data_IF_428344557382
#
_entry.id   IF_428344557382
#
_cell.length_a   1.000
_cell.length_b   1.000
_cell.length_c   1.000
_cell.angle_alpha   90.00
_cell.angle_beta   90.00
_cell.angle_gamma   90.00
#
_symmetry.space_group_name_H-M   'P 1'
#
loop_
_entity.id
_entity.type
_entity.pdbx_description
1 polymer ?
#
# COMPACT_ATOMS: atom_id res chain seq x y z
N UNK A 1 31.69 -10.23 -2.26
CA UNK A 1 30.91 -8.93 -2.88
C UNK A 1 30.49 -8.72 -2.14
N UNK A 2 30.26 -7.14 -2.18
CA UNK A 2 29.78 -6.18 -1.12
C UNK A 2 28.30 -6.86 -1.09
N UNK A 3 27.61 -6.02 0.45
CA UNK A 3 25.97 -6.22 0.21
C UNK A 3 25.70 -5.79 -0.54
N UNK A 4 25.89 -4.06 -0.66
CA UNK A 4 24.92 -3.28 -2.08
C UNK A 4 24.92 -3.63 -3.15
N UNK A 5 26.04 -4.44 -3.78
CA UNK A 5 26.40 -5.42 -4.78
C UNK A 5 25.19 -6.43 -4.73
N UNK A 6 25.46 -7.19 -3.85
CA UNK A 6 24.02 -8.64 -3.86
C UNK A 6 23.03 -7.50 -4.02
N UNK A 7 22.27 -6.80 -3.40
CA UNK A 7 20.98 -6.46 -3.41
C UNK A 7 20.96 -5.95 -5.17
N UNK A 8 21.74 -5.23 -5.37
CA UNK A 8 22.06 -4.14 -7.11
C UNK A 8 21.97 -6.12 -7.99
N UNK A 9 22.30 -7.01 -7.85
CA UNK A 9 22.32 -7.85 -8.63
C UNK A 9 20.82 -9.04 -8.28
N UNK A 10 20.29 -8.72 -7.33
CA UNK A 10 19.06 -9.39 -7.03
C UNK A 10 18.29 -8.04 -7.86
N UNK A 11 17.70 -6.63 -7.85
CA UNK A 11 16.87 -6.11 -8.40
C UNK A 11 17.30 -6.57 -10.12
N UNK A 12 18.13 -6.48 -10.64
CA UNK A 12 18.84 -6.68 -12.02
C UNK A 12 18.07 -8.23 -12.71
N UNK A 13 18.05 -9.43 -11.36
CA UNK A 13 17.59 -10.55 -11.80
C UNK A 13 16.49 -10.64 -12.07
N UNK A 14 15.69 -9.62 -10.92
CA UNK A 14 13.91 -9.39 -10.80
C UNK A 14 13.46 -8.66 -11.85
N UNK A 15 14.01 -7.63 -12.14
CA UNK A 15 13.60 -6.78 -13.77
C UNK A 15 13.99 -7.75 -15.06
N UNK A 16 14.88 -8.75 -14.85
CA UNK A 16 14.74 -9.69 -15.83
C UNK A 16 14.45 -10.49 -16.24
N UNK A 17 13.93 -10.95 -14.73
CA UNK A 17 12.35 -12.46 -14.54
C UNK A 17 11.11 -12.03 -15.81
N UNK A 18 10.50 -12.85 -15.98
CA UNK A 18 9.00 -12.94 -16.94
C UNK A 18 8.18 -12.58 -15.72
N UNK A 19 8.36 -13.17 -14.57
CA UNK A 19 7.20 -13.36 -13.52
C UNK A 19 7.15 -11.98 -12.74
N UNK A 20 8.46 -11.58 -12.45
CA UNK A 20 8.68 -11.17 -11.17
C UNK A 20 8.80 -9.50 -11.89
N UNK A 21 9.11 -9.37 -13.07
CA UNK A 21 9.19 -7.96 -14.32
C UNK A 21 8.48 -7.04 -13.18
N UNK A 22 7.09 -7.32 -12.89
CA UNK A 22 6.08 -6.59 -12.16
C UNK A 22 6.92 -5.74 -11.39
N UNK A 23 7.60 -6.19 -10.34
CA UNK A 23 8.58 -5.20 -9.08
C UNK A 23 9.30 -3.75 -9.77
N UNK A 24 9.67 -3.90 -11.05
CA UNK A 24 10.49 -3.29 -11.37
C UNK A 24 10.53 -1.51 -11.54
N UNK A 25 9.46 -1.01 -11.21
CA UNK A 25 8.91 0.17 -10.69
C UNK A 25 9.21 0.49 -9.39
N UNK A 26 8.44 -0.72 -8.51
CA UNK A 26 8.67 -0.34 -7.19
C UNK A 26 9.62 -0.21 -6.58
N UNK A 27 10.91 -1.09 -7.17
CA UNK A 27 12.50 -1.60 -6.81
C UNK A 27 12.68 -0.13 -7.32
N UNK A 28 12.54 0.60 -8.13
CA UNK A 28 12.74 1.72 -8.61
C UNK A 28 12.38 3.15 -7.23
N UNK A 29 11.53 3.11 -6.71
CA UNK A 29 11.11 4.10 -5.89
C UNK A 29 11.90 4.23 -4.59
N UNK A 30 12.51 5.09 -3.73
CA UNK A 30 13.27 5.39 -3.09
C UNK A 30 14.42 4.84 -2.93
N UNK A 31 15.34 4.72 -1.68
CA UNK A 31 17.08 4.30 -1.85
C UNK A 31 16.68 3.11 -1.02
N UNK A 32 18.22 2.41 -1.79
CA UNK A 32 18.96 1.03 -1.12
C UNK A 32 19.72 1.30 0.16
N UNK A 33 19.30 1.62 1.31
CA UNK A 33 20.50 1.81 2.50
C UNK A 33 21.00 0.56 2.71
N UNK A 34 22.60 0.67 3.03
CA UNK A 34 23.05 -0.76 4.22
C UNK A 34 23.14 0.39 5.15
N UNK A 35 22.74 -0.51 6.25
CA UNK A 35 23.21 -0.33 7.76
C UNK A 35 22.92 -1.46 8.93
N UNK A 36 23.98 -1.34 9.84
CA UNK A 36 24.14 -2.41 11.28
C UNK A 36 23.45 -1.94 12.35
N UNK A 37 22.15 -1.01 12.19
CA UNK A 37 21.38 -0.47 13.24
C UNK A 37 20.02 -1.03 13.12
N UNK A 38 20.02 -2.50 12.19
CA UNK A 38 18.76 -3.03 11.99
C UNK A 38 19.61 -4.54 12.21
N UNK A 39 18.44 -5.68 12.94
CA UNK A 39 19.08 -6.72 13.28
C UNK A 39 18.95 -7.34 11.28
N UNK A 40 18.35 -7.13 10.73
CA UNK A 40 17.53 -7.96 9.17
C UNK A 40 17.55 -7.01 8.08
N UNK A 41 16.39 -6.46 7.60
CA UNK A 41 16.38 -5.69 7.07
C UNK A 41 14.83 -5.22 7.19
N UNK A 42 14.79 -3.76 6.85
CA UNK A 42 13.18 -3.05 7.00
C UNK A 42 13.01 -2.17 6.13
N UNK A 43 11.81 -1.54 5.69
CA UNK A 43 11.36 -0.42 4.76
C UNK A 43 10.83 0.34 5.60
N UNK A 44 10.61 1.88 5.50
CA UNK A 44 10.08 2.88 5.87
C UNK A 44 8.74 3.07 4.85
N UNK A 45 8.43 2.23 3.86
CA UNK A 45 7.79 2.83 3.20
C UNK A 45 7.99 3.44 1.86
N UNK A 46 9.10 3.46 2.12
CA UNK A 46 9.53 4.38 0.62
C UNK A 46 11.26 4.02 0.54
N UNK A 47 11.96 4.42 1.29
CA UNK A 47 13.67 3.57 1.21
C UNK A 47 13.56 2.39 1.92
N UNK A 48 14.73 1.32 2.12
CA UNK A 48 14.83 -0.06 2.08
C UNK A 48 16.38 -0.16 3.05
N UNK A 49 15.96 -0.53 3.95
CA UNK A 49 17.23 -0.82 4.90
C UNK A 49 17.95 -2.13 4.98
N UNK A 50 19.03 -1.99 4.64
CA UNK A 50 19.70 -4.01 5.05
C UNK A 50 20.61 -3.90 5.57
N UNK A 51 21.07 -5.22 6.46
CA UNK A 51 21.75 -5.14 7.23
C UNK A 51 22.99 -6.20 6.72
N UNK A 52 24.16 -5.80 6.51
CA UNK A 52 25.14 -6.66 5.83
C UNK A 52 25.58 -7.77 6.58
N UNK A 53 25.59 -7.90 7.89
CA UNK A 53 25.65 -9.80 8.42
C UNK A 53 24.55 -9.82 8.22
N UNK A 54 23.41 -9.58 8.12
CA UNK A 54 22.52 -10.80 7.70
C UNK A 54 22.47 -11.04 6.37
N UNK A 55 22.68 -10.05 5.30
CA UNK A 55 22.29 -10.44 4.05
C UNK A 55 23.82 -11.21 3.59
N UNK A 56 25.27 -11.81 4.32
CA UNK A 56 26.13 -12.68 4.11
C UNK A 56 25.85 -13.63 3.86
N UNK A 57 25.16 -14.67 4.65
CA UNK A 57 25.14 -15.95 4.74
C UNK A 57 24.02 -16.50 3.86
N UNK A 58 23.44 -15.25 3.16
CA UNK A 58 21.93 -15.49 2.51
C UNK A 58 22.24 -16.05 0.98
N UNK A 59 21.75 -17.26 0.39
CA UNK A 59 21.82 -17.69 -0.92
C UNK A 59 21.42 -16.63 -1.97
N UNK A 60 21.87 -16.96 -2.97
CA UNK A 60 20.84 -15.07 -3.49
C UNK A 60 19.65 -15.73 -3.92
N UNK A 61 18.70 -16.94 -4.00
CA UNK A 61 17.35 -17.14 -4.24
C UNK A 61 16.53 -16.37 -2.75
N UNK A 62 17.69 -16.36 -1.37
CA UNK A 62 17.09 -15.69 -0.11
C UNK A 62 16.97 -14.17 -0.39
N UNK A 63 18.10 -13.97 -0.55
CA UNK A 63 18.08 -12.25 -0.96
C UNK A 63 17.27 -11.44 -2.00
N UNK A 64 16.67 -12.43 -2.87
CA UNK A 64 15.53 -12.44 -4.08
C UNK A 64 14.30 -12.18 -3.41
N UNK A 65 13.99 -13.19 -2.23
CA UNK A 65 12.73 -12.75 -1.64
C UNK A 65 12.63 -12.35 -0.64
N UNK A 66 13.74 -11.86 0.31
CA UNK A 66 14.17 -10.38 0.87
C UNK A 66 13.76 -9.42 0.26
N UNK A 67 14.11 -9.36 -1.58
CA UNK A 67 13.94 -7.92 -2.07
C UNK A 67 12.28 -7.62 -2.36
N UNK A 68 11.82 -8.73 -2.89
CA UNK A 68 10.68 -9.48 -2.78
C UNK A 68 9.69 -8.75 -2.17
N UNK A 69 9.98 -9.02 -0.78
CA UNK A 69 9.36 -8.89 0.85
C UNK A 69 9.48 -7.08 1.08
N UNK A 70 10.04 -6.62 1.46
CA UNK A 70 10.42 -5.45 1.19
C UNK A 70 9.42 -4.54 0.54
N UNK A 71 9.96 -4.32 -0.71
CA UNK A 71 9.20 -4.07 -2.13
C UNK A 71 7.52 -4.60 -2.32
N UNK A 72 6.92 -5.62 -1.51
CA UNK A 72 5.74 -5.79 -1.32
C UNK A 72 5.51 -4.81 -0.30
N UNK A 73 5.38 -4.41 1.03
CA UNK A 73 5.50 -4.11 1.67
C UNK A 73 5.35 -2.50 1.69
N UNK A 74 6.30 -2.09 0.26
CA UNK A 74 6.14 -0.45 0.24
C UNK A 74 4.75 -0.67 -1.14
N UNK A 75 4.67 -2.24 -2.06
CA UNK A 75 3.25 -1.57 -2.90
C UNK A 75 2.36 -1.61 -1.90
N UNK A 76 1.68 -2.19 -1.06
CA UNK A 76 0.70 -2.47 -0.32
C UNK A 76 0.80 -1.12 0.69
N UNK A 77 1.71 -0.47 0.85
CA UNK A 77 1.74 0.76 1.51
C UNK A 77 1.36 0.42 3.05
N UNK A 78 1.86 -0.73 3.74
CA UNK A 78 1.90 -1.44 5.20
C UNK A 78 1.82 -0.66 5.84
N UNK A 79 3.09 -0.32 6.04
CA UNK A 79 3.11 1.44 7.11
C UNK A 79 2.11 2.27 7.49
N UNK A 80 1.78 2.81 5.92
CA UNK A 80 0.10 3.90 6.35
C UNK A 80 -0.64 3.35 6.61
N UNK A 81 -1.14 2.02 5.93
CA UNK A 81 -2.80 1.34 6.06
C UNK A 81 -2.96 1.15 7.16
N UNK A 82 -2.09 0.40 7.72
CA UNK A 82 -2.18 -0.64 9.20
C UNK A 82 -1.64 0.24 10.34
N UNK A 83 -1.92 1.54 10.47
CA UNK A 83 -1.31 1.97 11.73
C UNK A 83 -2.02 1.95 12.82
N UNK A 84 -3.56 1.51 12.72
CA UNK A 84 -4.20 1.35 13.67
C UNK A 84 -4.58 0.15 14.44
N UNK A 85 -3.93 -1.05 13.63
CA UNK A 85 -3.67 -2.18 14.02
C UNK A 85 -2.72 -2.05 15.10
N UNK A 86 -1.48 -1.39 14.43
CA UNK A 86 0.23 -1.24 14.86
C UNK A 86 0.20 -0.53 16.55
N UNK A 87 -1.39 0.48 16.63
CA UNK A 87 -1.49 0.93 18.02
C UNK A 87 -2.15 -0.62 18.59
N UNK A 88 -2.85 -1.27 18.51
CA UNK A 88 -3.43 -2.54 18.84
C UNK A 88 -1.89 -3.17 19.79
N UNK A 89 -1.43 -3.82 18.80
CA UNK A 89 -0.11 -4.72 19.09
C UNK A 89 0.50 -4.58 17.63
N UNK A 90 1.90 -4.07 18.02
CA UNK A 90 2.66 -4.03 16.74
C UNK A 90 3.29 -5.37 16.47
N UNK A 91 3.74 -5.85 17.43
CA UNK A 91 4.31 -7.49 17.02
C UNK A 91 3.21 -8.04 15.90
N UNK A 92 2.07 -8.35 16.71
CA UNK A 92 0.75 -9.11 15.85
C UNK A 92 1.07 -8.56 14.48
N UNK A 93 1.09 -6.90 14.20
CA UNK A 93 0.44 -6.34 13.24
C UNK A 93 1.52 -6.92 11.73
N UNK A 94 3.05 -6.93 12.29
CA UNK A 94 4.23 -7.06 11.60
C UNK A 94 3.61 -8.90 11.35
N UNK A 95 3.35 -9.61 12.41
CA UNK A 95 3.69 -10.78 11.82
C UNK A 95 2.37 -11.06 10.84
N UNK A 96 1.40 -10.45 11.18
CA UNK A 96 0.19 -10.64 10.01
C UNK A 96 0.46 -10.29 8.37
N UNK A 97 0.99 -8.72 8.73
CA UNK A 97 1.77 -8.50 7.20
C UNK A 97 2.75 -9.08 6.36
N UNK A 98 3.56 -10.13 7.28
CA UNK A 98 4.80 -10.86 6.77
C UNK A 98 4.13 -12.21 6.62
N UNK A 99 3.10 -12.63 7.12
CA UNK A 99 2.08 -13.92 6.46
C UNK A 99 1.40 -13.68 5.66
N UNK A 100 0.96 -12.40 5.07
CA UNK A 100 -0.02 -12.27 4.13
C UNK A 100 1.52 -12.28 2.78
N UNK A 101 2.47 -11.26 3.07
CA UNK A 101 3.27 -11.25 1.89
C UNK A 101 3.99 -12.54 1.61
N UNK A 102 4.70 -13.03 2.79
CA UNK A 102 4.72 -14.59 2.14
C UNK A 102 4.43 -15.80 1.47
N UNK A 103 3.14 -15.69 1.97
CA UNK A 103 2.11 -16.31 1.28
C UNK A 103 2.03 -16.11 0.13
N UNK A 104 1.94 -14.88 0.03
CA UNK A 104 1.75 -14.18 -1.59
C UNK A 104 2.92 -14.45 -2.49
N UNK A 105 4.03 -14.67 -2.28
CA UNK A 105 5.41 -14.93 -2.78
C UNK A 105 5.17 -15.98 -2.97
N UNK A 106 5.28 -17.22 -2.21
CA UNK A 106 5.51 -18.67 -2.12
C UNK A 106 4.37 -19.12 -3.15
N UNK A 107 3.25 -18.57 -3.19
CA UNK A 107 1.57 -19.17 -3.90
C UNK A 107 2.39 -18.84 -5.36
N UNK A 108 3.07 -17.73 -5.81
CA UNK A 108 3.45 -16.96 -7.09
C UNK A 108 4.51 -17.80 -7.74
N UNK A 109 5.51 -18.27 -6.47
CA UNK A 109 6.42 -19.12 -7.06
C UNK A 109 6.31 -20.28 -7.71
N UNK A 110 6.01 -20.63 -9.12
CA UNK A 110 5.31 -21.91 -9.21
C UNK A 110 5.51 -23.48 -8.69
N UNK A 111 7.26 -22.81 -8.71
CA UNK A 111 8.34 -23.89 -8.53
C UNK A 111 8.81 -23.84 -7.72
N UNK A 112 8.44 -23.25 -6.15
CA UNK A 112 8.47 -23.07 -5.46
C UNK A 112 8.79 -24.40 -4.15
N UNK A 113 8.07 -25.45 -4.60
CA UNK A 113 8.41 -26.94 -3.71
C UNK A 113 9.17 -27.51 -4.48
N UNK A 114 9.90 -27.33 -5.44
CA UNK A 114 11.13 -27.93 -6.34
C UNK A 114 12.11 -27.25 -6.76
N UNK A 115 12.12 -26.27 -7.19
CA UNK A 115 13.12 -25.60 -8.23
C UNK A 115 12.85 -24.04 -7.58
N UNK A 116 12.81 -23.41 -6.03
CA UNK A 116 12.80 -22.16 -5.77
C UNK A 116 13.05 -21.16 -6.78
N UNK A 117 12.92 -20.34 -7.36
CA UNK A 117 13.82 -19.30 -7.89
C UNK A 117 13.74 -17.93 -6.82
N UNK A 118 12.59 -18.29 -5.93
CA UNK A 118 12.90 -17.11 -4.73
C UNK A 118 12.90 -18.32 -3.61
N UNK A 119 13.43 -17.83 -2.42
CA UNK A 119 13.13 -18.84 -1.10
C UNK A 119 13.61 -18.20 0.20
N UNK A 120 12.71 -18.31 0.76
CA UNK A 120 11.77 -17.55 2.29
C UNK A 120 13.80 -17.94 3.01
N UNK A 121 13.75 -16.66 3.86
CA UNK A 121 15.38 -17.03 4.65
C UNK A 121 15.28 -17.49 6.08
N UNK A 122 15.95 -18.25 6.60
CA UNK A 122 15.58 -18.40 7.84
C UNK A 122 15.33 -17.83 9.01
N UNK A 123 14.25 -17.99 9.92
CA UNK A 123 13.73 -17.02 11.18
C UNK A 123 12.46 -16.47 10.30
N UNK A 124 12.04 -16.21 9.13
CA UNK A 124 10.96 -15.74 8.68
C UNK A 124 9.80 -15.96 8.94
N UNK A 125 8.30 -15.63 9.18
CA UNK A 125 6.93 -15.66 9.64
C UNK A 125 6.80 -17.30 8.50
N UNK A 126 6.94 -18.31 8.55
CA UNK A 126 6.71 -19.33 8.05
C UNK A 126 5.13 -18.91 7.12
N UNK A 127 5.02 -19.16 5.77
CA UNK A 127 3.39 -18.85 5.50
C UNK A 127 2.44 -20.19 6.24
N UNK A 128 1.78 -19.43 6.44
CA UNK A 128 0.10 -20.55 6.55
C UNK A 128 -0.78 -21.14 5.50
N UNK A 129 -0.81 -21.85 5.54
CA UNK A 129 -2.44 -21.88 4.40
C UNK A 129 -3.43 -21.80 4.19
N UNK A 130 -3.88 -21.55 5.44
CA UNK A 130 -4.84 -21.33 6.34
C UNK A 130 -5.44 -19.59 5.65
N UNK A 131 -4.59 -18.98 5.32
CA UNK A 131 -4.62 -17.47 5.50
C UNK A 131 -4.60 -17.65 4.04
N UNK A 132 -4.33 -17.99 3.39
CA UNK A 132 -5.12 -18.08 1.32
C UNK A 132 -6.57 -17.30 1.24
N UNK A 133 -6.30 -15.85 0.48
CA UNK A 133 -7.26 -14.97 0.49
C UNK A 133 -7.70 -14.34 1.04
N UNK A 134 -6.75 -14.31 2.58
CA UNK A 134 -7.63 -13.36 3.76
C UNK A 134 -6.68 -12.15 3.47
N UNK A 135 -7.15 -11.06 4.14
CA UNK A 135 -6.54 -9.79 4.29
C UNK A 135 -5.52 -9.83 5.10
N UNK A 136 -4.77 -8.73 5.49
CA UNK A 136 -3.61 -8.45 6.67
C UNK A 136 -4.59 -8.32 7.52
N UNK A 137 -5.67 -7.50 7.29
CA UNK A 137 -6.49 -7.71 8.74
C UNK A 137 -7.02 -8.62 9.25
N UNK A 138 -7.68 -9.41 8.06
CA UNK A 138 -8.48 -10.93 9.14
C UNK A 138 -7.13 -11.52 9.38
N UNK A 139 -5.88 -11.87 9.03
CA UNK A 139 -5.07 -12.09 9.51
C UNK A 139 -4.78 -11.98 11.07
N UNK A 140 -4.80 -10.56 11.20
CA UNK A 140 -4.59 -9.94 12.32
C UNK A 140 -5.64 -10.32 13.67
N UNK A 141 -6.24 -9.96 12.85
CA UNK A 141 -8.26 -10.41 13.90
C UNK A 141 -7.76 -12.17 14.67
N UNK A 142 -7.30 -12.87 13.21
CA UNK A 142 -7.45 -14.28 14.07
C UNK A 142 -6.20 -14.47 14.99
N UNK A 143 -4.81 -13.59 14.30
CA UNK A 143 -3.99 -14.06 15.59
C UNK A 143 -4.24 -13.40 16.85
N UNK A 144 -4.98 -12.18 17.27
CA UNK A 144 -5.21 -11.37 18.43
C UNK A 144 -6.14 -12.21 19.21
N UNK A 145 -6.66 -13.15 18.58
CA UNK A 145 -8.24 -13.82 19.59
C UNK A 145 -6.97 -15.10 19.71
N UNK A 146 -5.95 -15.65 19.21
CA UNK A 146 -5.28 -16.94 19.18
C UNK A 146 -4.10 -16.30 20.26
N UNK A 147 -3.64 -15.25 20.41
CA UNK A 147 -2.37 -15.08 20.95
C UNK A 147 -2.26 -15.43 22.08
N UNK A 148 -3.42 -15.27 22.92
CA UNK A 148 -3.02 -16.77 24.35
C UNK A 148 -2.64 -18.23 23.90
N UNK A 149 -2.09 -18.61 22.84
CA UNK A 149 -2.33 -19.92 22.57
C UNK A 149 -0.71 -20.46 22.08
N UNK A 150 -0.14 -19.13 21.01
CA UNK A 150 1.11 -19.82 21.18
C UNK A 150 2.54 -18.32 20.88
N UNK A 151 3.52 -18.03 21.41
CA UNK A 151 4.55 -17.09 20.95
C UNK A 151 4.79 -17.49 19.59
N UNK A 152 4.93 -16.50 18.56
CA UNK A 152 5.22 -16.34 17.27
C UNK A 152 6.04 -15.45 17.08
N UNK A 153 7.29 -15.64 16.90
CA UNK A 153 8.55 -15.15 16.18
C UNK A 153 8.46 -14.55 15.11
N UNK A 154 8.13 -13.11 14.74
CA UNK A 154 8.21 -12.50 13.70
C UNK A 154 9.92 -11.85 13.43
N UNK A 155 10.16 -11.76 11.79
CA UNK A 155 11.28 -11.32 11.12
C UNK A 155 12.27 -10.00 11.26
N UNK A 156 10.71 -9.28 11.44
CA UNK A 156 11.06 -7.91 10.67
C UNK A 156 10.72 -6.76 11.50
N UNK A 157 11.25 -6.21 12.26
CA UNK A 157 10.98 -5.03 12.83
C UNK A 157 10.87 -3.70 11.61
N UNK A 158 9.81 -3.27 11.52
CA UNK A 158 9.48 -2.40 10.49
C UNK A 158 9.47 -0.72 11.28
N UNK A 159 10.08 0.14 10.58
CA UNK A 159 10.40 1.65 10.78
C UNK A 159 8.62 2.41 10.84
N UNK A 160 8.38 2.02 11.26
CA UNK A 160 6.65 2.69 11.71
C UNK A 160 6.63 4.05 12.10
N UNK A 161 7.67 4.88 12.37
CA UNK A 161 8.32 6.32 13.17
C UNK A 161 8.24 6.93 11.56
N UNK A 162 9.64 6.66 10.53
CA UNK A 162 10.03 6.61 9.34
C UNK A 162 8.52 6.90 8.48
N UNK A 163 8.04 5.87 8.45
CA UNK A 163 6.41 5.90 7.64
C UNK A 163 5.37 7.31 7.79
N UNK A 164 5.69 7.52 9.28
CA UNK A 164 4.73 9.02 9.75
C UNK A 164 5.58 10.54 9.34
N UNK A 165 6.83 10.21 8.05
CA UNK A 165 7.39 11.76 7.67
C UNK A 165 8.16 12.72 8.68
N UNK A 166 8.80 12.13 8.99
CA UNK A 166 9.72 12.84 9.18
C UNK A 166 10.55 13.59 8.47
N UNK A 167 10.21 14.87 8.42
CA UNK A 167 11.14 15.81 7.47
C UNK A 167 11.99 16.29 7.99
N UNK A 168 13.50 15.67 7.02
CA UNK A 168 14.63 16.37 7.28
C UNK A 168 15.01 17.94 7.67
N UNK A 169 15.41 17.52 9.09
CA UNK A 169 15.91 18.38 10.47
C UNK A 169 17.23 17.90 10.60
N UNK A 170 18.25 18.06 9.61
CA UNK A 170 19.80 18.21 10.47
C UNK A 170 19.90 19.69 11.39
N UNK A 171 19.54 19.24 12.15
CA UNK A 171 19.61 20.63 13.14
C UNK A 171 20.17 19.87 14.46
N UNK A 172 21.74 19.98 14.98
CA UNK A 172 22.17 19.77 16.27
C UNK A 172 21.63 21.86 16.55
N UNK A 173 21.58 21.43 17.44
CA UNK A 173 20.71 22.83 18.34
C UNK A 173 20.20 22.51 19.59
N UNK A 174 21.30 22.24 20.42
CA UNK A 174 20.27 22.33 22.15
C UNK A 174 20.07 23.69 22.00
N UNK A 175 18.64 23.70 22.43
CA UNK A 175 17.83 24.96 22.72
C UNK A 175 17.15 24.79 23.41
N UNK A 176 17.03 25.13 24.71
CA UNK A 176 15.75 25.09 25.80
C UNK A 176 14.65 25.99 24.67
N UNK A 177 13.32 25.86 25.25
CA UNK A 177 12.51 27.49 24.86
C UNK A 177 11.39 27.21 23.96
N UNK A 178 10.39 27.73 24.20
CA UNK A 178 9.19 28.16 23.54
C UNK A 178 8.30 27.00 22.80
N UNK A 179 6.76 26.87 23.21
CA UNK A 179 6.08 26.00 22.62
C UNK A 179 5.54 26.47 21.24
N UNK A 180 6.05 25.36 20.01
CA UNK A 180 5.50 25.66 18.77
C UNK A 180 4.53 26.01 18.57
N UNK A 181 4.11 27.01 17.83
CA UNK A 181 2.61 27.68 18.03
C UNK A 181 1.87 26.41 17.20
N UNK A 182 0.48 26.52 17.58
CA UNK A 182 -0.64 25.26 16.50
C UNK A 182 -0.32 25.23 14.91
N UNK A 183 -0.34 26.62 14.59
CA UNK A 183 -0.29 27.17 13.45
C UNK A 183 1.27 26.52 12.73
N UNK A 184 2.15 26.17 13.32
CA UNK A 184 3.92 25.43 12.98
C UNK A 184 3.07 23.67 12.81
N UNK A 185 2.25 23.38 14.14
CA UNK A 185 2.40 21.86 13.94
C UNK A 185 1.29 21.68 12.76
N UNK A 186 0.20 22.14 12.30
CA UNK A 186 -0.50 22.08 11.59
C UNK A 186 0.47 22.15 9.91
N UNK A 187 0.65 22.99 9.91
CA UNK A 187 1.84 23.63 8.42
C UNK A 187 2.70 22.21 8.24
N UNK A 188 3.14 21.54 9.51
CA UNK A 188 4.35 20.31 9.57
C UNK A 188 3.16 19.49 9.10
N UNK A 189 2.16 18.74 9.56
CA UNK A 189 1.24 17.92 9.57
C UNK A 189 0.84 18.09 8.46
N UNK A 190 0.47 19.39 7.51
CA UNK A 190 -0.42 19.36 6.10
C UNK A 190 1.28 18.77 4.76
N UNK A 191 2.39 19.08 5.22
CA UNK A 191 3.31 19.24 4.40
C UNK A 191 3.66 17.33 4.47
N UNK A 192 3.57 16.94 5.80
CA UNK A 192 3.77 15.02 5.73
C UNK A 192 3.17 14.53 4.94
N UNK A 193 1.68 15.04 4.99
CA UNK A 193 0.46 14.52 4.12
C UNK A 193 0.86 14.37 2.87
N UNK A 194 1.18 15.69 1.95
CA UNK A 194 1.42 16.25 0.99
C UNK A 194 2.53 14.76 0.80
N UNK A 195 3.48 14.67 1.15
CA UNK A 195 4.79 13.83 1.07
C UNK A 195 4.79 12.76 1.15
N UNK A 196 3.51 12.10 1.87
CA UNK A 196 2.94 10.86 1.66
C UNK A 196 1.97 10.22 0.33
N UNK A 197 1.02 11.39 0.28
CA UNK A 197 0.60 11.51 -1.00
C UNK A 197 1.19 11.30 -2.09
N UNK A 198 2.42 11.97 -2.13
CA UNK A 198 2.66 11.62 -3.51
C UNK A 198 4.03 10.59 -3.54
N UNK A 199 4.26 9.80 -2.79
CA UNK A 199 4.74 8.85 -2.63
C UNK A 199 3.79 7.42 -2.80
N UNK A 200 2.42 7.82 -2.79
CA UNK A 200 1.60 6.98 -2.57
C UNK A 200 0.77 6.63 -4.23
N UNK A 201 0.86 7.98 -4.68
CA UNK A 201 0.64 8.01 -6.15
C UNK A 201 2.07 7.67 -7.18
N UNK A 202 3.34 8.06 -7.11
CA UNK A 202 4.39 7.39 -7.32
C UNK A 202 4.54 5.92 -7.28
N UNK A 203 4.32 5.07 -6.37
CA UNK A 203 4.20 3.82 -6.01
C UNK A 203 3.01 3.44 -7.25
N UNK A 204 2.22 4.02 -7.16
CA UNK A 204 0.61 3.54 -7.94
C UNK A 204 1.04 3.48 -9.49
N UNK A 205 1.75 4.38 -9.92
CA UNK A 205 1.97 4.91 -10.65
C UNK A 205 3.32 3.60 -11.51
N UNK A 206 4.23 3.84 -9.99
CA UNK A 206 5.38 2.46 -10.61
C UNK A 206 4.80 0.99 -10.57
N UNK A 207 3.51 0.74 -10.06
CA UNK A 207 3.44 -1.07 -10.26
C UNK A 207 2.34 -1.20 -11.47
N UNK A 208 1.75 0.37 -12.39
CA UNK A 208 0.78 0.23 -13.49
C UNK A 208 2.33 -0.24 -14.62
N UNK A 209 3.34 0.70 -14.40
CA UNK A 209 4.34 0.49 -15.28
C UNK A 209 4.81 -0.86 -14.91
N UNK A 210 5.25 -1.49 -14.06
CA UNK A 210 5.49 -2.98 -13.73
C UNK A 210 4.28 -4.04 -14.31
N UNK A 211 3.58 -3.84 -14.19
CA UNK A 211 1.99 -4.68 -14.70
C UNK A 211 2.34 -4.41 -16.26
N UNK A 212 2.22 -3.52 -17.06
CA UNK A 212 2.15 -3.12 -18.46
C UNK A 212 3.51 -4.06 -18.56
N UNK A 213 5.03 -4.03 -18.06
CA UNK A 213 6.02 -4.34 -18.66
C UNK A 213 5.62 -5.66 -18.56
N UNK A 214 5.33 -6.70 -17.42
CA UNK A 214 4.78 -7.84 -17.22
C UNK A 214 4.18 -8.50 -18.45
N UNK A 215 3.10 -7.55 -18.92
CA UNK A 215 1.98 -7.89 -19.85
C UNK A 215 2.87 -8.26 -21.17
N UNK A 216 4.00 -7.09 -21.47
CA UNK A 216 4.80 -7.10 -22.62
C UNK A 216 5.44 -8.64 -22.72
N UNK A 217 6.05 -8.76 -22.01
CA UNK A 217 6.90 -9.93 -21.41
C UNK A 217 6.36 -11.16 -22.25
N UNK A 218 4.78 -11.51 -20.98
CA UNK A 218 4.03 -12.88 -21.68
C UNK A 218 2.96 -12.51 -21.92
N UNK A 219 3.16 -12.01 -23.38
CA UNK A 219 1.54 -11.68 -24.30
C UNK A 219 0.98 -13.00 -24.14
N UNK A 220 0.87 -14.52 -24.43
CA UNK A 220 0.86 -15.82 -24.42
C UNK A 220 -0.86 -15.41 -22.75
N UNK A 221 -0.83 -14.89 -21.76
CA UNK A 221 -1.35 -15.06 -20.94
C UNK A 221 -0.67 -16.15 -19.71
N UNK A 222 0.30 -16.37 -19.75
CA UNK A 222 1.22 -17.37 -19.08
C UNK A 222 1.71 -16.96 -18.06
N UNK A 223 1.73 -15.61 -17.68
CA UNK A 223 1.67 -15.34 -15.85
C UNK A 223 0.23 -14.65 -15.61
N UNK A 224 -0.48 -15.46 -15.11
CA UNK A 224 -1.63 -15.16 -14.56
C UNK A 224 -2.19 -13.40 -14.77
N UNK A 225 -3.13 -13.22 -15.48
CA UNK A 225 -3.77 -11.53 -15.55
C UNK A 225 -3.49 -10.94 -14.17
N UNK A 226 -3.50 -11.55 -12.84
CA UNK A 226 -3.11 -11.28 -11.83
C UNK A 226 -2.32 -11.12 -11.45
N UNK A 227 -1.03 -10.93 -11.39
CA UNK A 227 0.39 -10.54 -10.88
C UNK A 227 -0.23 -10.41 -10.06
N UNK A 228 1.32 -10.69 -8.33
CA UNK A 228 1.07 -9.96 -7.09
C UNK A 228 0.54 -9.05 -6.95
N UNK A 229 0.67 -7.96 -7.47
CA UNK A 229 -0.25 -6.81 -7.32
C UNK A 229 -1.75 -6.72 -8.27
N UNK A 230 -1.93 -7.81 -8.69
CA UNK A 230 -3.26 -7.50 -9.47
C UNK A 230 -4.76 -7.23 -9.21
N UNK A 231 -4.95 -7.38 -7.54
CA UNK A 231 -5.55 -7.15 -6.51
C UNK A 231 -5.73 -5.33 -6.30
N UNK A 232 -4.38 -4.69 -6.34
CA UNK A 232 -3.83 -3.46 -6.06
C UNK A 232 -4.26 -2.44 -7.03
N UNK A 233 -4.00 -3.03 -8.40
CA UNK A 233 -4.31 -2.70 -9.89
C UNK A 233 -5.75 -2.62 -10.11
N UNK A 234 -6.55 -3.24 -9.77
CA UNK A 234 -7.90 -3.57 -10.14
C UNK A 234 -8.82 -2.22 -9.40
N UNK A 235 -8.89 -1.66 -9.92
CA UNK A 235 -10.02 -0.44 -10.00
C UNK A 235 -11.51 -1.01 -9.27
N UNK A 236 -11.10 -1.17 -7.58
CA UNK A 236 -12.60 -1.45 -6.71
C UNK A 236 -13.58 -0.23 -6.96
N UNK A 237 -13.80 0.51 -7.90
CA UNK A 237 -14.73 1.47 -7.26
C UNK A 237 -15.72 1.32 -6.97
N UNK A 238 -16.18 1.46 -5.60
CA UNK A 238 -17.46 1.25 -5.18
C UNK A 238 -19.01 1.61 -6.05
N UNK A 239 -19.41 0.57 -6.47
CA UNK A 239 -20.33 1.08 -7.58
C UNK A 239 -21.97 1.56 -6.94
N UNK A 240 -21.56 1.46 -5.53
CA UNK A 240 -22.61 2.35 -4.85
C UNK A 240 -22.11 3.93 -4.39
N UNK A 241 -21.46 3.97 -4.59
CA UNK A 241 -20.47 5.60 -4.73
C UNK A 241 -20.78 6.22 -5.88
N UNK A 242 -20.47 5.24 -7.19
CA UNK A 242 -20.85 5.98 -8.21
C UNK A 242 -22.31 6.30 -8.72
N UNK A 243 -22.95 5.35 -7.70
CA UNK A 243 -24.70 5.08 -7.90
C UNK A 243 -24.98 6.54 -7.00
N UNK A 244 -24.52 6.45 -5.93
CA UNK A 244 -24.88 8.13 -5.15
C UNK A 244 -24.80 8.79 -6.13
N UNK A 245 -23.44 9.46 -6.34
CA UNK A 245 -22.94 10.28 -6.77
C UNK A 245 -24.12 10.83 -8.50
N UNK A 246 -24.30 9.53 -9.03
CA UNK A 246 -25.23 9.56 -10.00
C UNK A 246 -26.80 10.18 -10.01
N UNK A 247 -26.98 9.90 -8.64
CA UNK A 247 -28.20 9.71 -8.17
C UNK A 247 -28.22 11.40 -8.02
N UNK A 248 -27.47 11.71 -7.05
CA UNK A 248 -27.13 13.01 -6.22
C UNK A 248 -27.45 13.95 -7.20
N UNK A 249 -26.68 13.30 -8.08
CA UNK A 249 -26.72 14.70 -9.44
C UNK A 249 -27.94 14.83 -10.05
N UNK A 250 -28.23 13.63 -10.36
CA UNK A 250 -29.40 13.35 -11.56
C UNK A 250 -30.90 13.29 -11.30
N UNK A 251 -30.74 12.71 -9.94
CA UNK A 251 -32.39 13.25 -9.54
C UNK A 251 -32.65 14.14 -8.70
N UNK A 252 -31.96 14.88 -8.32
CA UNK A 252 -32.21 15.94 -7.38
C UNK A 252 -33.38 16.78 -8.40
N UNK A 253 -33.11 17.23 -9.87
CA UNK A 253 -34.04 18.21 -10.63
C UNK A 253 -33.61 19.37 -10.11
N UNK A 254 -32.73 19.87 -10.06
CA UNK A 254 -32.51 21.85 -9.85
C UNK A 254 -31.44 22.13 -10.61
N UNK A 255 -31.79 22.03 -11.48
CA UNK A 255 -30.11 22.07 -12.12
C UNK A 255 -30.36 23.62 -13.43
N UNK A 256 -31.74 23.90 -13.36
CA UNK A 256 -31.79 25.58 -14.11
C UNK A 256 -33.32 26.31 -13.15
N UNK A 257 -32.69 27.32 -12.95
CA UNK A 257 -33.83 28.44 -12.69
C UNK A 257 -34.68 29.14 -13.62
N UNK A 258 -36.09 28.97 -13.00
CA UNK A 258 -37.18 28.98 -13.81
C UNK A 258 -38.03 30.07 -13.68
N UNK A 259 -38.36 30.85 -13.90
CA UNK A 259 -39.22 32.06 -13.86
C UNK A 259 -40.77 31.68 -13.90
N UNK A 260 -41.32 30.19 -14.54
CA UNK A 260 -42.32 29.42 -14.15
C UNK A 260 -42.94 29.51 -12.81
N UNK A 261 -42.22 28.97 -12.11
CA UNK A 261 -42.27 28.73 -10.93
C UNK A 261 -41.94 29.50 -9.67
N UNK A 262 -42.42 29.93 -8.83
CA UNK A 262 -42.10 30.95 -8.17
C UNK A 262 -41.44 30.35 -7.07
N UNK A 263 -40.43 30.91 -6.45
CA UNK A 263 -39.85 30.17 -5.01
C UNK A 263 -40.41 30.79 -3.45
N UNK A 264 -41.35 30.10 -3.43
CA UNK A 264 -42.35 30.57 -2.20
C UNK A 264 -41.91 30.63 -0.62
N UNK A 265 -40.90 30.27 -0.61
CA UNK A 265 -40.09 30.78 0.17
C UNK A 265 -39.94 32.61 0.45
N UNK A 266 -39.56 33.12 -0.89
CA UNK A 266 -39.40 34.73 -0.97
C UNK A 266 -40.49 34.96 -0.83
N UNK A 267 -41.77 34.82 -1.59
CA UNK A 267 -42.79 35.37 -1.75
C UNK A 267 -43.43 35.66 -1.08
N UNK A 268 -43.74 35.43 0.29
CA UNK A 268 -44.26 35.76 1.76
C UNK A 268 -43.60 37.20 1.80
N UNK A 269 -42.26 37.33 1.84
CA UNK A 269 -41.42 38.49 1.61
C UNK A 269 -41.80 39.52 1.02
N UNK A 270 -42.82 39.32 -0.63
CA UNK A 270 -43.03 40.22 -1.35
C UNK A 270 -42.02 40.03 -2.60
N UNK A 271 -40.85 39.16 -2.36
CA UNK A 271 -40.17 39.03 -3.61
C UNK A 271 -40.58 38.31 -4.58
N UNK A 272 -40.66 38.01 -5.69
CA UNK A 272 -40.87 37.76 -6.59
C UNK A 272 -39.21 36.90 -7.44
N UNK A 273 -38.91 35.91 -6.77
CA UNK A 273 -37.99 34.87 -7.18
C UNK A 273 -37.99 33.93 -7.83
N UNK A 274 -37.19 33.71 -8.93
CA UNK A 274 -37.05 32.27 -9.71
C UNK A 274 -37.18 30.93 -8.87
N UNK A 275 -37.74 29.64 -9.11
CA UNK A 275 -37.41 28.33 -8.79
C UNK A 275 -36.43 27.76 -9.16
N UNK A 276 -36.33 26.47 -8.62
CA UNK A 276 -35.02 25.85 -9.37
C UNK A 276 -35.70 24.68 -10.02
N UNK A 277 -36.00 24.12 -11.27
CA UNK A 277 -36.43 23.61 -12.13
C UNK A 277 -35.30 22.34 -12.30
N UNK A 278 -35.91 21.46 -12.65
CA UNK A 278 -34.79 19.94 -13.50
C UNK A 278 -35.74 19.31 -13.70
N UNK A 279 -35.01 18.11 -14.71
CA UNK A 279 -35.64 16.78 -15.10
C UNK A 279 -35.86 16.06 -14.14
N UNK A 280 -36.61 15.40 -13.76
CA UNK A 280 -36.61 14.01 -12.34
C UNK A 280 -36.82 12.66 -12.89
N UNK A 281 -36.03 12.21 -12.80
CA UNK A 281 -35.40 10.70 -13.24
C UNK A 281 -36.83 9.99 -13.03
N UNK A 282 -38.06 9.61 -13.41
CA UNK A 282 -39.33 9.12 -12.65
C UNK A 282 -38.73 7.47 -12.19
N UNK A 283 -38.41 6.27 -13.40
CA UNK A 283 -37.87 5.65 -12.82
C UNK A 283 -35.81 5.23 -13.02
N UNK A 284 -35.53 4.32 -12.40
CA UNK A 284 -34.23 4.18 -12.29
C UNK A 284 -34.05 2.57 -11.74
N UNK A 285 -33.53 2.16 -13.26
CA UNK A 285 -33.82 0.40 -13.71
C UNK A 285 -31.84 0.14 -13.37
N UNK A 286 -31.31 -0.67 -12.66
CA UNK A 286 -30.05 -0.92 -11.96
C UNK A 286 -30.23 -2.35 -12.66
N UNK A 287 -29.58 -3.18 -13.41
CA UNK A 287 -29.22 -4.39 -13.76
C UNK A 287 -27.47 -4.73 -13.35
N UNK A 288 -27.90 -6.03 -12.59
CA UNK A 288 -26.53 -6.81 -12.30
C UNK A 288 -26.46 -7.73 -13.46
N UNK A 289 -24.96 -8.08 -13.74
CA UNK A 289 -24.21 -9.20 -14.20
C UNK A 289 -23.70 -10.14 -13.36
#
# INVERSE_FOLDING_TARGET
MDALDRIRRAHIQIMGHKQWCEYSGVLACGEVKITKDLPTAATDGWDVFYNPGFLDPLSDAQVRFLVLHEATHKAYRHLTIYQDLQAVDRRLTNIALDMFINLALVDADAAYASTPWILMPPGGVPPDPKYRGWSSRQIFNDLLQNANKQPQQGFDEHDWEGAKGEGDGEGDGEGEGEGEGEGTKAARRLKAAAIETNRAEEIQRAMQQGADLKRKRSPDGAGGADGVFGDLLTPRVPWQDILRDFCMTHVAGRDESSWRRVNRRYLAGGVYMPGMQGVTIEELVVGFD
#
